data_IF_867179357410
#
_entry.id   IF_867179357410
#
_cell.length_a   1.000
_cell.length_b   1.000
_cell.length_c   1.000
_cell.angle_alpha   90.00
_cell.angle_beta   90.00
_cell.angle_gamma   90.00
#
_symmetry.space_group_name_H-M   'P 1'
#
loop_
_entity.id
_entity.type
_entity.pdbx_description
1 polymer ?
#
# COMPACT_ATOMS: atom_id res chain seq x y z
N UNK A 1 13.97 -6.22 20.82
CA UNK A 1 13.42 -6.51 19.64
C UNK A 1 12.83 -5.72 19.50
N UNK A 2 12.60 -5.43 17.77
CA UNK A 2 12.27 -4.45 17.07
C UNK A 2 10.93 -4.63 16.60
N UNK A 3 9.74 -5.29 17.51
CA UNK A 3 8.75 -5.69 17.10
C UNK A 3 7.80 -5.04 18.45
N UNK A 4 8.85 -5.07 19.66
CA UNK A 4 8.64 -4.36 20.86
C UNK A 4 8.24 -2.89 20.56
N UNK A 5 9.40 -2.22 19.94
CA UNK A 5 9.90 -0.99 20.12
C UNK A 5 8.77 -0.28 18.89
N UNK A 6 8.21 -1.34 17.98
CA UNK A 6 7.43 -0.52 17.18
C UNK A 6 6.01 -0.86 18.04
N UNK A 7 5.84 -1.28 18.62
CA UNK A 7 4.34 -1.18 19.89
C UNK A 7 4.55 -0.38 20.72
N UNK A 8 5.50 -0.22 21.46
CA UNK A 8 6.14 1.01 22.50
C UNK A 8 5.78 2.54 21.67
N UNK A 9 6.04 2.63 20.29
CA UNK A 9 5.94 3.96 19.73
C UNK A 9 4.59 3.95 19.04
N UNK A 10 3.94 2.71 19.24
CA UNK A 10 1.91 3.08 18.92
C UNK A 10 2.10 3.66 20.26
N UNK A 11 1.67 2.65 20.88
CA UNK A 11 1.66 2.82 22.04
C UNK A 11 1.88 4.56 23.20
N UNK A 12 2.83 5.04 22.49
CA UNK A 12 3.09 6.41 22.96
C UNK A 12 2.49 7.40 22.06
N UNK A 13 1.98 6.91 20.75
CA UNK A 13 0.81 7.79 19.88
C UNK A 13 -0.61 7.93 20.30
N UNK A 14 -0.13 6.84 20.99
CA UNK A 14 -2.30 6.35 21.21
C UNK A 14 -2.66 7.18 22.37
N UNK A 15 -1.41 7.43 23.35
CA UNK A 15 -1.34 8.35 24.89
C UNK A 15 -1.89 9.84 24.92
N UNK A 16 -1.45 10.26 23.79
CA UNK A 16 -1.44 11.44 23.69
C UNK A 16 -2.51 12.34 23.60
N UNK A 17 -3.95 11.52 23.61
CA UNK A 17 -5.10 11.60 23.37
C UNK A 17 -5.75 12.53 22.49
N UNK A 18 -5.40 12.97 21.35
CA UNK A 18 -5.34 13.33 19.97
C UNK A 18 -6.31 12.45 19.30
N UNK A 19 -7.09 12.84 18.54
CA UNK A 19 -8.16 12.66 17.30
C UNK A 19 -8.20 11.55 16.74
N UNK A 20 -6.94 11.20 16.04
CA UNK A 20 -6.93 10.02 15.42
C UNK A 20 -4.82 10.11 14.80
N UNK A 21 -4.40 9.24 15.09
CA UNK A 21 -3.23 9.14 14.24
C UNK A 21 -3.25 8.10 13.33
N UNK A 22 -3.10 8.63 12.07
CA UNK A 22 -2.62 7.49 10.92
C UNK A 22 -1.24 7.19 10.94
N UNK A 23 -1.20 5.43 10.77
CA UNK A 23 0.35 5.13 10.52
C UNK A 23 0.73 4.18 9.48
N UNK A 24 1.11 4.68 8.41
CA UNK A 24 1.46 3.71 7.15
C UNK A 24 2.12 2.28 7.68
N UNK A 25 1.26 1.11 7.01
CA UNK A 25 2.45 0.21 7.26
C UNK A 25 2.09 -0.65 5.81
N UNK A 26 3.46 -1.68 5.27
CA UNK A 26 3.39 -2.49 4.19
C UNK A 26 3.25 -3.98 4.59
N UNK A 27 3.30 -4.07 6.04
CA UNK A 27 2.90 -5.72 6.14
C UNK A 27 2.06 -6.13 5.86
N UNK A 28 1.87 -7.39 5.54
CA UNK A 28 0.38 -8.72 5.52
C UNK A 28 -0.11 -8.66 6.57
N UNK A 29 -1.24 -8.84 6.42
CA UNK A 29 -1.90 -9.25 8.15
C UNK A 29 -1.49 -10.86 8.51
N UNK A 30 -1.17 -10.29 10.34
CA UNK A 30 -0.45 -11.55 11.00
C UNK A 30 -1.79 -11.20 12.17
N UNK A 31 -1.63 -12.16 13.12
CA UNK A 31 -2.54 -12.32 14.41
C UNK A 31 -1.25 -11.93 14.98
N UNK A 32 -0.33 -12.47 15.31
CA UNK A 32 1.08 -12.48 16.32
C UNK A 32 2.17 -12.52 15.08
N UNK A 33 3.22 -12.27 15.65
CA UNK A 33 4.82 -11.85 15.27
C UNK A 33 4.97 -11.77 16.65
N UNK A 34 6.04 -13.50 16.79
CA UNK A 34 7.05 -13.93 17.84
C UNK A 34 5.90 -14.08 19.21
N UNK A 35 4.92 -14.32 18.73
CA UNK A 35 4.25 -14.69 20.20
C UNK A 35 3.36 -12.70 20.78
N UNK A 36 3.54 -11.64 19.92
CA UNK A 36 2.91 -10.76 20.03
C UNK A 36 1.98 -10.28 19.49
N UNK A 37 0.55 -9.41 19.37
CA UNK A 37 0.45 -8.69 18.56
C UNK A 37 0.42 -8.15 17.78
N UNK A 38 0.68 -8.26 16.10
CA UNK A 38 0.67 -7.84 15.24
C UNK A 38 0.81 -6.35 15.59
N UNK A 39 -0.14 -5.59 15.96
CA UNK A 39 -0.98 -4.47 15.87
C UNK A 39 -1.48 -3.93 17.35
N UNK A 40 -1.87 -3.23 17.69
CA UNK A 40 -2.70 -2.47 19.26
C UNK A 40 -3.96 -2.72 18.90
N UNK A 41 -4.54 -4.12 18.38
CA UNK A 41 -6.18 -3.87 17.67
C UNK A 41 -7.06 -3.36 18.80
N UNK A 42 -7.41 -3.40 19.53
CA UNK A 42 -8.43 -2.52 20.40
C UNK A 42 -8.13 -1.43 20.50
N UNK A 43 -7.01 -1.07 20.06
CA UNK A 43 -6.72 0.61 20.23
C UNK A 43 -6.86 1.23 18.66
N UNK A 44 -6.65 -0.01 17.66
CA UNK A 44 -7.04 0.54 16.22
C UNK A 44 -8.38 0.90 15.52
N UNK A 45 -8.78 1.87 15.06
CA UNK A 45 -10.07 2.55 14.84
C UNK A 45 -10.54 1.82 13.53
N UNK A 46 -9.83 1.87 12.62
CA UNK A 46 -10.38 1.33 11.41
C UNK A 46 -8.78 1.18 10.53
N UNK A 47 -8.96 0.33 9.53
CA UNK A 47 -7.70 0.03 8.15
C UNK A 47 -8.44 0.53 7.19
N UNK A 48 -7.43 1.54 6.55
CA UNK A 48 -7.92 1.91 5.54
C UNK A 48 -6.49 0.81 4.17
N UNK A 49 -7.61 0.46 3.37
CA UNK A 49 -6.32 -0.64 2.96
C UNK A 49 -6.22 -0.59 1.44
N UNK A 50 -5.52 0.07 0.70
CA UNK A 50 -5.20 0.41 -0.69
C UNK A 50 -4.40 -0.83 -1.05
N UNK A 51 -5.65 -1.34 -2.18
CA UNK A 51 -5.05 -1.73 -3.45
C UNK A 51 -4.64 -1.42 -4.47
N UNK A 52 -3.95 -2.11 -5.43
CA UNK A 52 -3.87 -1.39 -6.83
C UNK A 52 -3.64 -3.01 -7.33
N UNK A 53 -4.01 -2.53 -9.17
CA UNK A 53 -4.44 -4.07 -9.66
C UNK A 53 -2.37 -4.57 -9.85
N UNK A 54 -2.41 -5.91 -9.85
CA UNK A 54 -1.49 -6.60 -9.65
C UNK A 54 -0.26 -6.16 -11.05
N UNK A 55 -1.25 -5.97 -12.19
CA UNK A 55 0.01 -6.20 -13.49
C UNK A 55 0.45 -4.12 -13.47
N UNK A 56 -0.46 -3.10 -12.96
CA UNK A 56 0.48 -2.00 -12.69
C UNK A 56 1.27 -1.94 -11.67
N UNK A 57 0.78 -2.98 -10.61
CA UNK A 57 2.04 -3.10 -9.06
C UNK A 57 3.54 -3.61 -9.74
N UNK A 58 3.27 -4.39 -10.79
CA UNK A 58 4.01 -5.06 -10.70
C UNK A 58 5.46 -3.88 -11.89
N UNK A 59 4.87 -3.16 -12.31
CA UNK A 59 5.63 -2.16 -13.31
C UNK A 59 5.90 -1.23 -12.18
N UNK A 60 5.57 -0.59 -11.59
CA UNK A 60 5.25 0.61 -10.28
C UNK A 60 6.39 -0.44 -9.05
N UNK A 61 6.63 -1.27 -8.68
CA UNK A 61 7.38 -2.02 -7.82
C UNK A 61 8.72 -2.23 -8.17
N UNK A 62 8.72 -2.66 -10.04
CA UNK A 62 10.16 -2.88 -10.56
C UNK A 62 10.70 -1.93 -10.33
N UNK A 63 10.17 -0.48 -10.32
CA UNK A 63 11.06 0.42 -10.44
C UNK A 63 11.59 1.03 -9.11
N UNK A 64 10.77 0.69 -8.06
CA UNK A 64 10.69 0.76 -6.62
C UNK A 64 11.75 0.15 -6.05
N UNK A 65 12.18 -1.37 -6.86
CA UNK A 65 12.96 -2.00 -6.11
C UNK A 65 14.48 -2.04 -7.34
N UNK A 66 14.22 -1.02 -8.27
CA UNK A 66 15.49 -1.44 -9.08
C UNK A 66 15.51 -2.67 -9.85
N UNK A 67 15.01 -3.66 -9.74
CA UNK A 67 14.82 -4.94 -10.90
C UNK A 67 14.18 -4.91 -11.81
N UNK A 68 14.49 -5.62 -12.70
CA UNK A 68 13.32 -5.73 -14.06
C UNK A 68 12.30 -6.60 -13.48
N UNK A 69 11.03 -6.81 -14.62
CA UNK A 69 9.98 -6.73 -14.24
C UNK A 69 9.72 -8.13 -14.08
N UNK A 70 10.51 -9.35 -14.42
CA UNK A 70 10.24 -10.71 -14.16
C UNK A 70 10.97 -11.61 -12.85
N UNK A 71 11.76 -10.55 -12.43
CA UNK A 71 12.10 -10.57 -10.93
C UNK A 71 11.21 -10.01 -10.18
N UNK A 72 10.65 -9.02 -10.41
CA UNK A 72 9.47 -8.37 -9.50
C UNK A 72 8.18 -9.24 -9.63
N UNK A 73 7.95 -9.80 -10.62
CA UNK A 73 6.43 -10.88 -10.79
C UNK A 73 7.20 -11.98 -9.67
N UNK A 74 8.51 -12.61 -9.86
CA UNK A 74 8.88 -13.51 -9.05
C UNK A 74 9.14 -13.41 -7.45
N UNK A 75 8.88 -12.18 -6.94
CA UNK A 75 8.73 -11.36 -5.88
C UNK A 75 7.64 -11.44 -5.53
N UNK A 76 6.54 -11.32 -5.90
CA UNK A 76 5.21 -10.98 -5.89
C UNK A 76 4.26 -12.35 -6.02
N UNK A 77 5.43 -13.56 -6.16
CA UNK A 77 4.47 -14.94 -5.67
C UNK A 77 5.64 -15.25 -5.19
N UNK A 78 7.04 -14.70 -4.27
CA UNK A 78 7.30 -15.63 -3.33
C UNK A 78 6.70 -15.59 -1.66
N UNK A 79 6.18 -16.40 -0.99
CA UNK A 79 5.63 -16.53 -0.28
C UNK A 79 7.17 -15.83 1.36
N UNK A 80 6.73 -15.72 2.21
CA UNK A 80 7.26 -14.64 3.19
C UNK A 80 8.23 -13.85 2.63
N UNK A 81 7.49 -13.48 1.34
CA UNK A 81 9.04 -11.96 0.88
C UNK A 81 8.77 -11.16 1.95
N UNK A 82 9.94 -10.58 2.34
CA UNK A 82 10.34 -9.63 3.00
C UNK A 82 11.03 -8.64 2.66
N UNK A 83 10.49 -7.37 2.66
CA UNK A 83 11.29 -5.99 2.07
C UNK A 83 12.42 -5.34 3.52
N UNK A 84 13.10 -5.00 2.83
CA UNK A 84 14.06 -4.56 4.10
C UNK A 84 14.70 -4.84 4.91
N UNK A 85 15.04 -6.39 4.62
CA UNK A 85 16.11 -7.41 5.31
C UNK A 85 17.30 -6.84 5.99
N UNK A 86 17.30 -6.64 7.22
CA UNK A 86 18.76 -6.29 7.82
C UNK A 86 19.80 -6.90 6.86
N UNK A 87 20.36 -5.95 6.18
CA UNK A 87 22.16 -6.22 5.86
C UNK A 87 23.25 -5.85 6.87
N UNK A 88 24.25 -6.17 6.64
CA UNK A 88 25.48 -5.64 7.57
C UNK A 88 25.16 -4.38 7.86
N UNK A 89 24.16 -3.28 7.56
CA UNK A 89 24.36 -1.67 7.41
C UNK A 89 22.79 -1.22 8.27
N UNK A 90 22.44 -0.56 8.62
CA UNK A 90 21.34 0.22 9.72
C UNK A 90 20.61 0.23 8.20
N UNK A 91 19.40 0.36 7.71
CA UNK A 91 18.42 0.13 7.19
C UNK A 91 17.30 1.53 7.22
N UNK A 92 17.08 2.05 6.97
CA UNK A 92 16.25 3.78 6.86
C UNK A 92 14.87 2.95 7.80
N UNK A 93 14.13 1.70 7.00
CA UNK A 93 13.08 1.33 7.28
C UNK A 93 13.57 -0.32 8.04
N UNK A 94 12.31 -0.43 8.81
CA UNK A 94 12.18 -1.96 9.41
C UNK A 94 11.91 -2.64 8.28
N UNK A 95 12.38 -4.29 9.12
CA UNK A 95 11.31 -5.29 7.95
C UNK A 95 10.33 -5.68 7.94
N UNK A 96 9.62 -6.23 6.76
CA UNK A 96 8.20 -5.76 6.47
C UNK A 96 7.75 -6.80 5.62
N UNK A 97 6.79 -7.62 6.11
CA UNK A 97 6.69 -9.05 5.65
C UNK A 97 5.74 -8.87 4.88
N UNK A 98 6.18 -8.76 3.39
CA UNK A 98 4.88 -8.98 2.36
C UNK A 98 4.32 -9.78 1.78
N UNK A 99 4.48 -11.29 1.74
CA UNK A 99 4.40 -12.71 1.88
C UNK A 99 3.91 -12.15 -0.27
N UNK A 100 3.18 -13.17 -1.00
CA UNK A 100 2.81 -13.20 -2.36
C UNK A 100 1.80 -11.77 -1.84
N UNK A 101 1.51 -11.42 -3.80
CA UNK A 101 0.17 -10.24 -3.25
C UNK A 101 -0.92 -11.10 -3.34
N UNK A 102 -0.98 -12.37 -3.59
CA UNK A 102 -2.44 -12.47 -2.91
C UNK A 102 -2.72 -12.95 -1.74
N UNK A 103 -1.37 -13.37 -1.15
CA UNK A 103 -1.66 -13.79 0.19
C UNK A 103 -1.78 -12.72 1.80
N UNK A 104 -1.33 -11.70 0.91
CA UNK A 104 -0.95 -10.48 1.52
C UNK A 104 -2.60 -9.17 1.51
N UNK A 105 -3.27 -9.31 0.55
CA UNK A 105 -5.03 -9.29 0.56
C UNK A 105 -5.65 -10.43 1.05
N UNK A 106 -5.47 -11.47 0.86
CA UNK A 106 -6.28 -12.52 1.99
C UNK A 106 -6.40 -12.41 3.04
N UNK A 107 -5.04 -12.10 3.64
CA UNK A 107 -5.02 -11.93 5.08
C UNK A 107 -5.69 -10.54 5.89
N UNK A 108 -5.57 -9.71 5.17
CA UNK A 108 -6.42 -8.18 4.82
C UNK A 108 -7.80 -8.54 5.20
N UNK A 109 -7.95 -8.84 4.23
CA UNK A 109 -9.60 -8.87 4.29
C UNK A 109 -10.35 -9.88 4.96
N UNK A 110 -9.54 -11.13 5.54
CA UNK A 110 -10.12 -12.46 6.00
C UNK A 110 -10.38 -11.75 7.20
N UNK A 111 -9.10 -11.03 8.08
CA UNK A 111 -9.12 -11.06 9.33
C UNK A 111 -9.98 -10.01 9.95
N UNK A 112 -10.75 -9.99 10.96
CA UNK A 112 -12.05 -9.98 12.21
C UNK A 112 -11.54 -8.80 13.10
N UNK A 113 -10.48 -8.51 13.42
CA UNK A 113 -9.78 -7.71 14.67
C UNK A 113 -10.08 -6.15 14.27
N UNK A 114 -10.23 -5.78 13.28
CA UNK A 114 -10.34 -4.04 12.59
C UNK A 114 -10.95 -4.03 11.85
N UNK A 115 -11.84 -3.02 12.09
CA UNK A 115 -12.73 -2.86 10.71
C UNK A 115 -12.36 -1.72 9.86
N UNK A 116 -12.02 -2.83 8.10
CA UNK A 116 -11.50 -2.64 7.02
C UNK A 116 -12.58 -1.47 5.90
N UNK A 117 -11.78 -1.17 5.76
CA UNK A 117 -12.29 -0.42 4.12
C UNK A 117 -11.30 -0.92 3.32
N UNK A 118 -12.28 -1.36 2.21
CA UNK A 118 -10.94 -1.60 1.14
C UNK A 118 -11.28 -0.39 0.08
N UNK A 119 -9.99 0.18 -0.27
CA UNK A 119 -10.30 1.24 -1.73
C UNK A 119 -9.15 0.55 -2.88
N UNK A 120 -10.02 0.68 -3.74
CA UNK A 120 -8.70 0.52 -4.92
C UNK A 120 -8.34 1.57 -5.57
N UNK A 121 -6.84 1.64 -5.68
CA UNK A 121 -6.22 2.80 -6.52
C UNK A 121 -6.60 3.44 -7.49
N UNK A 122 -7.67 2.65 -8.95
CA UNK A 122 -8.06 3.23 -9.39
C UNK A 122 -9.26 3.63 -9.52
N UNK A 123 -9.97 3.03 -8.40
CA UNK A 123 -11.40 4.15 -8.05
C UNK A 123 -10.86 5.59 -7.86
N UNK A 124 -9.78 5.69 -6.62
CA UNK A 124 -9.39 6.75 -6.07
C UNK A 124 -8.88 7.68 -6.61
N UNK A 125 -8.32 6.98 -7.87
CA UNK A 125 -7.76 8.17 -9.52
C UNK A 125 -9.10 8.53 -9.97
N UNK A 126 -9.94 7.96 -10.20
CA UNK A 126 -11.24 7.91 -11.33
C UNK A 126 -11.78 8.61 -10.69
N UNK A 127 -12.46 8.92 -9.21
CA UNK A 127 -13.35 9.29 -8.02
C UNK A 127 -12.95 9.79 -7.11
N UNK A 128 -11.68 10.35 -6.89
CA UNK A 128 -11.55 11.12 -5.75
C UNK A 128 -12.05 11.84 -4.90
N UNK A 129 -12.83 12.57 -4.81
CA UNK A 129 -14.04 13.37 -3.70
C UNK A 129 -15.00 11.64 -3.09
N UNK A 130 -15.17 11.14 -4.05
CA UNK A 130 -16.17 10.00 -3.67
C UNK A 130 -15.69 9.10 -2.69
N UNK A 131 -14.04 8.25 -3.38
CA UNK A 131 -13.54 7.88 -2.07
C UNK A 131 -12.93 8.25 -1.17
N UNK A 132 -12.24 9.52 -1.28
CA UNK A 132 -11.94 9.94 -0.08
C UNK A 132 -13.25 10.41 1.19
N UNK A 133 -14.26 10.74 0.74
CA UNK A 133 -15.46 10.60 1.67
C UNK A 133 -15.54 9.93 1.98
N UNK A 134 -16.12 8.48 1.46
CA UNK A 134 -15.84 7.41 2.08
C UNK A 134 -14.58 6.93 3.01
N UNK A 135 -13.39 7.48 3.04
CA UNK A 135 -12.52 6.97 4.28
C UNK A 135 -12.75 7.83 5.27
N UNK A 136 -13.16 9.46 5.02
CA UNK A 136 -13.64 10.33 6.03
C UNK A 136 -14.58 9.92 6.89
N UNK A 137 -15.70 8.90 6.19
CA UNK A 137 -17.03 8.55 6.98
C UNK A 137 -16.05 7.69 7.92
N UNK A 138 -15.69 6.40 7.02
CA UNK A 138 -15.27 5.21 7.67
C UNK A 138 -14.62 5.63 9.21
N UNK A 139 -13.60 6.53 8.78
CA UNK A 139 -12.99 6.87 10.23
C UNK A 139 -14.10 7.89 11.49
N UNK A 140 -14.81 8.09 10.81
CA UNK A 140 -15.63 9.54 11.33
C UNK A 140 -15.00 10.81 11.91
N UNK A 141 -14.66 11.17 10.68
CA UNK A 141 -14.21 12.55 10.86
C UNK A 141 -14.81 13.28 9.67
N UNK A 142 -15.48 14.37 10.84
CA UNK A 142 -16.21 15.64 10.05
C UNK A 142 -15.44 16.47 9.11
N UNK A 143 -16.20 16.81 7.64
CA UNK A 143 -15.72 17.44 6.27
C UNK A 143 -16.50 18.39 6.19
N UNK A 144 -15.96 19.43 4.94
CA UNK A 144 -16.88 19.98 4.07
C UNK A 144 -16.31 19.74 2.78
N UNK A 145 -17.34 20.07 1.83
CA UNK A 145 -16.81 19.61 0.19
C UNK A 145 -15.24 20.76 -0.01
N UNK A 146 -15.66 22.04 0.69
CA UNK A 146 -14.31 22.71 0.58
C UNK A 146 -13.51 22.14 0.72
N UNK A 147 -13.09 21.97 2.23
CA UNK A 147 -12.14 21.19 2.82
C UNK A 147 -11.10 19.68 2.41
N UNK A 148 -12.33 19.28 1.66
CA UNK A 148 -12.26 17.81 1.06
C UNK A 148 -11.77 18.09 -0.98
N UNK A 149 -12.17 19.03 -0.86
CA UNK A 149 -11.36 19.71 -2.74
C UNK A 149 -10.35 20.03 -2.56
N UNK A 150 -10.28 20.94 -1.35
CA UNK A 150 -8.75 21.98 -1.40
C UNK A 150 -7.62 20.31 -0.95
N UNK A 151 -7.75 19.39 -0.13
CA UNK A 151 -6.86 18.52 0.03
C UNK A 151 -6.91 17.15 -1.05
N UNK A 152 -7.57 16.92 -1.90
CA UNK A 152 -7.47 16.60 -3.22
C UNK A 152 -6.60 17.10 -3.91
N UNK A 153 -6.98 18.60 -4.16
CA UNK A 153 -6.24 19.32 -4.96
C UNK A 153 -4.75 19.42 -4.67
N UNK A 154 -4.61 19.67 -3.26
CA UNK A 154 -3.13 19.58 -2.70
C UNK A 154 -2.45 18.23 -2.87
N UNK A 155 -3.22 16.91 -3.02
CA UNK A 155 -2.58 15.76 -3.04
C UNK A 155 -2.52 14.83 -4.84
N UNK A 156 -2.58 16.25 -5.65
CA UNK A 156 -2.97 15.87 -6.93
C UNK A 156 -1.98 15.22 -7.35
N UNK A 157 -1.85 13.91 -8.67
CA UNK A 157 -0.25 14.07 -9.03
C UNK A 157 0.44 15.14 -9.30
N UNK A 158 -0.24 16.03 -10.65
CA UNK A 158 0.75 17.48 -10.91
C UNK A 158 1.30 17.79 -9.16
N UNK A 159 0.17 18.45 -8.39
CA UNK A 159 1.29 19.39 -7.46
C UNK A 159 2.33 18.41 -6.82
N UNK A 160 2.19 16.96 -6.36
CA UNK A 160 3.00 16.42 -5.83
C UNK A 160 4.31 15.85 -6.56
N UNK A 161 4.17 15.55 -7.93
CA UNK A 161 5.30 15.74 -8.99
C UNK A 161 6.19 17.11 -9.36
N UNK A 162 4.85 18.11 -8.90
CA UNK A 162 5.96 19.35 -8.99
C UNK A 162 6.94 19.68 -7.60
N UNK A 163 5.99 19.38 -6.14
CA UNK A 163 6.86 19.27 -4.86
C UNK A 163 7.85 18.52 -5.08
N UNK A 164 7.73 17.28 -5.35
CA UNK A 164 8.84 16.32 -5.76
C UNK A 164 10.08 16.98 -6.74
N UNK A 165 9.89 17.45 -7.65
CA UNK A 165 10.87 17.88 -8.10
C UNK A 165 11.45 19.14 -8.15
N UNK A 166 11.16 19.76 -6.77
CA UNK A 166 11.63 20.97 -5.84
C UNK A 166 12.08 21.18 -4.91
N UNK A 167 11.96 19.78 -4.04
CA UNK A 167 12.03 19.76 -2.88
C UNK A 167 12.55 18.43 -2.90
N UNK A 168 13.05 16.73 -3.28
CA UNK A 168 12.44 15.78 -3.43
C UNK A 168 11.60 14.89 -2.33
N UNK A 169 11.72 13.99 -2.77
CA UNK A 169 10.78 13.11 -1.60
C UNK A 169 11.15 12.18 -1.03
N UNK A 170 10.74 11.90 0.47
CA UNK A 170 11.74 11.15 1.25
C UNK A 170 11.50 9.77 0.49
N UNK A 171 10.49 8.98 0.45
CA UNK A 171 10.19 7.79 0.11
C UNK A 171 10.84 7.19 -1.55
N UNK A 172 11.24 8.28 -1.88
CA UNK A 172 11.53 7.65 -2.89
C UNK A 172 12.77 6.96 -2.67
N UNK A 173 12.85 5.41 -3.69
CA UNK A 173 13.71 4.40 -3.80
C UNK A 173 15.30 5.19 -4.01
N UNK A 174 16.23 5.05 -3.77
CA UNK A 174 17.87 5.26 -4.14
C UNK A 174 17.82 4.72 -5.49
N UNK A 175 16.65 3.67 -6.17
CA UNK A 175 16.91 3.08 -7.46
C UNK A 175 16.27 3.74 -8.49
N UNK A 176 15.45 5.03 -8.08
CA UNK A 176 14.63 5.46 -8.88
C UNK A 176 15.01 7.16 -9.10
N UNK A 177 14.82 8.08 -10.25
CA UNK A 177 15.06 9.45 -10.32
C UNK A 177 13.82 9.94 -10.33
N UNK A 178 12.46 9.74 -9.87
CA UNK A 178 11.39 10.26 -9.95
C UNK A 178 10.53 9.44 -8.75
N UNK A 179 9.31 9.57 -7.91
CA UNK A 179 8.74 8.80 -7.38
C UNK A 179 7.57 8.68 -8.14
N UNK A 180 7.15 10.02 -8.62
CA UNK A 180 5.09 10.20 -9.07
C UNK A 180 5.72 10.24 -9.89
N UNK A 181 5.68 8.67 -11.04
CA UNK A 181 5.97 8.24 -12.38
C UNK A 181 5.07 8.77 -13.04
N UNK A 182 3.83 7.91 -13.24
CA UNK A 182 2.55 8.68 -14.03
C UNK A 182 1.43 9.17 -13.51
N UNK A 183 0.92 8.57 -12.33
CA UNK A 183 -0.30 8.84 -11.86
C UNK A 183 -1.40 8.01 -12.61
N UNK A 184 -1.56 7.31 -13.57
CA UNK A 184 -2.23 6.90 -14.31
C UNK A 184 -2.66 5.12 -13.91
N UNK A 185 -4.00 4.74 -14.37
CA UNK A 185 -4.47 3.47 -13.61
C UNK A 185 -4.26 2.31 -15.39
N UNK A 186 -4.24 0.96 -14.97
CA UNK A 186 -4.42 0.00 -16.22
C UNK A 186 -3.15 0.28 -17.47
N UNK A 187 -1.79 0.96 -16.75
CA UNK A 187 -0.52 1.28 -17.82
C UNK A 187 0.55 0.44 -18.27
N UNK A 188 0.18 -0.59 -17.61
CA UNK A 188 1.02 -1.67 -17.65
C UNK A 188 0.75 -2.43 -18.84
N UNK A 189 0.09 -2.17 -20.42
CA UNK A 189 -0.13 -2.83 -21.52
C UNK A 189 1.22 -2.02 -22.18
N UNK A 190 1.93 -1.05 -21.77
CA UNK A 190 2.96 -0.36 -22.65
C UNK A 190 4.43 -0.82 -22.10
N UNK A 191 4.49 -1.92 -21.20
CA UNK A 191 5.34 -2.51 -20.28
C UNK A 191 5.42 -4.09 -19.58
N UNK A 192 4.31 -4.45 -19.95
CA UNK A 192 4.05 -5.69 -19.64
C UNK A 192 4.02 -6.62 -21.13
N UNK A 193 4.77 -7.87 -21.32
CA UNK A 193 4.71 -8.48 -22.46
C UNK A 193 3.23 -9.51 -22.16
N UNK A 194 2.72 -10.58 -23.28
CA UNK A 194 2.08 -11.69 -22.82
C UNK A 194 2.13 -12.36 -21.66
N UNK A 195 3.17 -13.37 -21.62
CA UNK A 195 3.77 -14.12 -20.91
C UNK A 195 4.14 -13.54 -19.74
N UNK A 196 4.05 -12.49 -19.49
CA UNK A 196 4.01 -11.90 -18.02
C UNK A 196 2.87 -11.41 -17.59
N UNK A 197 1.91 -11.34 -18.22
CA UNK A 197 0.31 -10.25 -18.20
C UNK A 197 -0.28 -12.23 -17.58
N UNK A 198 0.11 -13.37 -18.38
CA UNK A 198 -0.37 -14.52 -18.06
C UNK A 198 0.19 -15.26 -16.82
N UNK A 199 1.62 -14.94 -16.66
CA UNK A 199 2.45 -15.54 -15.13
C UNK A 199 1.06 -14.90 -13.94
N UNK A 200 1.11 -13.69 -14.17
CA UNK A 200 0.46 -12.80 -13.47
C UNK A 200 -0.53 -13.01 -12.82
N UNK A 201 -1.33 -13.36 -13.82
CA UNK A 201 -3.34 -13.77 -13.83
C UNK A 201 -3.40 -15.09 -13.36
N UNK A 202 -2.35 -15.89 -13.73
CA UNK A 202 -2.61 -17.41 -13.67
C UNK A 202 -2.57 -17.36 -11.74
N UNK A 203 -1.40 -17.07 -11.38
CA UNK A 203 -0.92 -16.84 -9.97
C UNK A 203 -1.81 -16.45 -9.08
N UNK A 204 -2.66 -15.23 -9.59
CA UNK A 204 -3.68 -14.30 -8.68
C UNK A 204 -4.83 -14.08 -9.06
N UNK A 205 -5.30 -15.39 -10.12
CA UNK A 205 -6.87 -14.96 -10.75
C UNK A 205 -7.81 -15.04 -9.38
N UNK A 206 -7.64 -15.75 -8.46
CA UNK A 206 -9.02 -15.84 -7.62
C UNK A 206 -9.10 -14.39 -6.75
N UNK A 207 -8.23 -13.93 -6.41
CA UNK A 207 -8.28 -12.81 -5.73
C UNK A 207 -8.06 -11.65 -6.28
N UNK A 208 -7.88 -11.58 -7.96
CA UNK A 208 -8.16 -10.56 -9.06
C UNK A 208 -10.17 -10.63 -9.02
N UNK A 209 -10.88 -11.74 -9.44
CA UNK A 209 -11.64 -12.06 -9.85
C UNK A 209 -12.11 -11.34 -8.45
N UNK A 210 -12.09 -11.69 -7.13
CA UNK A 210 -12.77 -11.55 -6.05
C UNK A 210 -12.81 -10.03 -5.40
N UNK A 211 -11.42 -9.05 -6.24
CA UNK A 211 -11.73 -7.94 -6.47
C UNK A 211 -12.22 -6.87 -6.97
N UNK A 212 -13.33 -7.89 -8.51
CA UNK A 212 -13.99 -7.62 -9.36
C UNK A 212 -13.14 -6.55 -10.29
N UNK A 213 -11.86 -6.84 -10.46
CA UNK A 213 -10.65 -7.00 -11.24
C UNK A 213 -11.22 -7.56 -12.94
N UNK A 214 -11.44 -6.88 -13.98
CA UNK A 214 -12.08 -7.53 -15.02
C UNK A 214 -10.69 -7.06 -15.93
N UNK A 215 -10.11 -7.97 -16.52
CA UNK A 215 -8.91 -8.13 -17.88
C UNK A 215 -9.20 -9.06 -18.75
N UNK A 216 -9.96 -7.97 -19.76
CA UNK A 216 -10.09 -8.65 -21.61
C UNK A 216 -7.99 -8.63 -21.89
N UNK A 217 -8.09 -10.56 -21.90
CA UNK A 217 -6.91 -10.49 -22.46
C UNK A 217 -7.30 -11.43 -23.80
#
# INVERSE_FOLDING_TARGET
DLHQLRLDVYAKYISNERDIFPVKIHDCFQYQFDSMPFLPFNQSKAVVYLVRNPFDLAVSFSRHLGVDIDKTIAIMNTENYTLSIPSKKYLSQMPQLLNTWSSHIRGWLHQKEIPLLLVKYEELIKQPQKEFARILDCLNISYSDMKLNDAIQFASFENLSSQEKKYGFQEKSIHSNTFFHTGKSFYYKNYLNEKQIKTIFEQHSSIIKQLGYDFDF
#
